data_IF_308887714525
#
_entry.id   IF_308887714525
#
_cell.length_a   1.000
_cell.length_b   1.000
_cell.length_c   1.000
_cell.angle_alpha   90.00
_cell.angle_beta   90.00
_cell.angle_gamma   90.00
#
_symmetry.space_group_name_H-M   'P 1'
#
loop_
_entity.id
_entity.type
_entity.pdbx_description
1 polymer ?
#
# COMPACT_ATOMS: atom_id res chain seq x y z
N UNK A 1 34.02 64.39 -22.67
CA UNK A 1 32.93 63.57 -23.78
C UNK A 1 31.97 62.33 -23.16
N UNK A 2 30.88 62.99 -23.16
CA UNK A 2 29.52 61.92 -23.00
C UNK A 2 29.66 60.76 -22.22
N UNK A 3 28.17 60.83 -21.06
CA UNK A 3 27.24 60.43 -21.29
C UNK A 3 27.25 58.98 -21.35
N UNK A 4 25.99 58.21 -20.83
CA UNK A 4 24.54 58.20 -19.78
C UNK A 4 24.52 56.83 -19.06
N UNK A 5 23.41 56.53 -18.19
CA UNK A 5 22.77 55.37 -17.77
C UNK A 5 22.68 54.28 -17.55
N UNK A 6 21.80 53.74 -16.32
CA UNK A 6 21.81 52.31 -15.92
C UNK A 6 21.04 51.24 -17.35
N UNK A 7 20.53 50.43 -16.97
CA UNK A 7 20.09 49.42 -15.40
C UNK A 7 20.27 48.02 -15.65
N UNK A 8 20.27 47.57 -14.20
CA UNK A 8 19.90 46.26 -13.36
C UNK A 8 19.91 44.52 -14.09
N UNK A 9 20.43 43.89 -13.27
CA UNK A 9 20.66 42.25 -13.93
C UNK A 9 20.92 41.50 -12.89
N UNK A 10 20.43 40.21 -12.48
CA UNK A 10 20.76 39.54 -10.99
C UNK A 10 22.01 38.30 -11.22
N UNK A 11 22.35 38.07 -9.61
CA UNK A 11 23.50 37.17 -9.34
C UNK A 11 22.56 36.14 -9.85
N UNK A 12 23.05 34.95 -10.70
CA UNK A 12 23.20 33.93 -10.73
C UNK A 12 23.15 33.18 -9.96
N UNK A 13 22.03 32.22 -9.62
CA UNK A 13 22.38 31.09 -8.61
C UNK A 13 23.02 29.99 -9.42
N UNK A 14 24.04 29.33 -8.62
CA UNK A 14 24.61 28.17 -9.22
C UNK A 14 24.73 26.71 -8.08
N UNK A 15 23.54 26.32 -8.30
CA UNK A 15 23.81 24.88 -7.78
C UNK A 15 23.42 24.52 -6.60
N UNK A 16 22.49 23.18 -6.92
CA UNK A 16 22.34 21.88 -6.85
C UNK A 16 20.77 21.21 -6.80
N UNK A 17 20.49 20.55 -7.84
CA UNK A 17 19.67 19.53 -8.60
C UNK A 17 19.68 18.69 -7.83
N UNK A 18 18.97 18.70 -6.69
CA UNK A 18 17.89 17.64 -6.34
C UNK A 18 17.18 16.56 -6.91
N UNK A 19 17.05 15.12 -8.02
CA UNK A 19 16.07 15.06 -8.90
C UNK A 19 15.36 13.99 -7.70
N UNK A 20 13.91 14.47 -7.65
CA UNK A 20 13.31 13.37 -6.72
C UNK A 20 11.46 14.07 -6.55
N UNK A 21 11.20 15.59 -6.76
CA UNK A 21 10.22 15.97 -6.84
C UNK A 21 9.45 16.39 -8.01
N UNK A 22 8.88 15.80 -8.01
CA UNK A 22 7.76 16.23 -9.11
C UNK A 22 6.92 17.51 -8.87
N UNK A 23 7.47 18.49 -9.68
CA UNK A 23 7.35 19.82 -9.93
C UNK A 23 5.54 20.30 -9.60
N UNK A 24 4.59 20.06 -9.12
CA UNK A 24 3.44 20.61 -8.57
C UNK A 24 3.66 21.98 -8.13
N UNK A 25 3.69 22.72 -9.14
CA UNK A 25 4.22 24.52 -8.90
C UNK A 25 3.36 24.47 -7.36
N UNK A 26 4.26 25.23 -6.66
CA UNK A 26 3.74 26.07 -5.28
C UNK A 26 2.87 26.99 -5.15
N UNK A 27 1.51 26.46 -5.63
CA UNK A 27 0.41 27.82 -5.27
C UNK A 27 -0.38 26.95 -4.07
N UNK A 28 0.05 27.85 -3.06
CA UNK A 28 -0.96 27.51 -1.68
C UNK A 28 -0.87 26.13 -0.96
N UNK A 29 0.27 25.40 -0.40
CA UNK A 29 0.53 24.81 0.38
C UNK A 29 0.71 25.66 1.64
N UNK A 30 -0.24 25.78 2.61
CA UNK A 30 0.13 26.35 3.56
C UNK A 30 1.47 25.60 4.50
N UNK A 31 2.50 26.37 4.99
CA UNK A 31 3.86 25.81 4.69
C UNK A 31 3.96 24.69 6.44
N UNK A 32 2.82 24.68 7.12
CA UNK A 32 2.47 24.32 8.76
C UNK A 32 2.32 22.86 7.96
N UNK A 33 1.93 22.51 6.80
CA UNK A 33 0.90 21.48 6.33
C UNK A 33 2.24 20.38 5.50
N UNK A 34 2.97 20.66 5.18
CA UNK A 34 4.12 19.91 4.51
C UNK A 34 4.80 18.97 5.89
N UNK A 35 5.02 19.14 7.23
CA UNK A 35 5.64 18.74 8.40
C UNK A 35 5.18 17.56 9.10
N UNK A 36 3.45 17.42 8.92
CA UNK A 36 2.79 16.37 9.43
C UNK A 36 2.77 15.67 8.33
N UNK A 37 2.59 15.59 7.22
CA UNK A 37 2.84 14.56 5.92
C UNK A 37 3.88 14.11 5.89
N UNK A 38 5.13 14.80 6.10
CA UNK A 38 6.50 14.39 6.43
C UNK A 38 7.01 13.55 8.08
N UNK A 39 6.15 13.56 8.46
CA UNK A 39 6.18 12.87 9.79
C UNK A 39 5.02 11.88 10.17
N UNK A 40 4.26 11.48 8.64
CA UNK A 40 3.15 10.57 9.00
C UNK A 40 1.66 10.97 9.52
N UNK A 41 1.65 12.32 9.54
CA UNK A 41 0.28 12.94 9.76
C UNK A 41 -0.62 13.14 9.12
N UNK A 42 -1.92 12.92 9.20
CA UNK A 42 -3.06 12.16 8.47
C UNK A 42 -3.93 12.92 7.91
N UNK A 43 -3.54 14.16 6.65
CA UNK A 43 -3.76 14.64 6.07
C UNK A 43 -2.56 14.98 4.69
N UNK A 44 -2.68 13.77 3.25
CA UNK A 44 -1.81 14.35 2.61
C UNK A 44 -2.94 15.18 1.45
N UNK A 45 -4.26 15.01 1.59
CA UNK A 45 -4.36 15.79 0.38
C UNK A 45 -5.94 16.71 0.38
N UNK A 46 -6.57 17.04 0.14
CA UNK A 46 -7.22 18.01 0.03
C UNK A 46 -8.33 18.16 -1.16
N UNK A 47 -9.96 18.37 -0.84
CA UNK A 47 -10.71 18.66 -2.21
C UNK A 47 -10.97 19.98 -2.83
N UNK A 48 -10.23 20.49 -3.64
CA UNK A 48 -9.93 21.95 -4.20
C UNK A 48 -11.72 22.43 -4.10
N UNK A 49 -12.22 21.37 -4.52
CA UNK A 49 -13.98 21.92 -4.49
C UNK A 49 -14.53 22.49 -3.36
N UNK A 50 -14.58 22.11 -2.40
CA UNK A 50 -15.05 21.96 -1.10
C UNK A 50 -13.95 22.14 0.55
N UNK A 51 -12.65 22.12 0.08
CA UNK A 51 -11.75 22.48 1.08
C UNK A 51 -11.48 21.26 2.14
N UNK A 52 -12.65 20.06 2.18
CA UNK A 52 -12.21 18.93 3.05
C UNK A 52 -10.77 18.15 2.74
N UNK A 53 -10.45 17.76 3.78
CA UNK A 53 -9.18 17.35 3.52
C UNK A 53 -9.36 15.93 4.27
N UNK A 54 -8.35 15.15 3.55
CA UNK A 54 -8.47 13.31 3.37
C UNK A 54 -7.03 12.99 3.52
N UNK A 55 -6.86 11.83 4.15
CA UNK A 55 -5.42 11.35 4.78
C UNK A 55 -4.78 10.41 3.11
N UNK A 56 -5.99 10.30 1.68
CA UNK A 56 -5.05 9.47 0.80
C UNK A 56 -5.67 10.04 0.10
N UNK A 57 -5.08 9.59 -1.52
CA UNK A 57 -5.54 9.89 -2.73
C UNK A 57 -7.61 9.53 -2.83
N UNK A 58 -7.35 7.64 -2.48
CA UNK A 58 -8.18 7.20 -2.93
C UNK A 58 -9.76 7.70 -1.60
N UNK A 59 -9.22 8.32 -0.84
CA UNK A 59 -10.26 8.85 0.04
C UNK A 59 -10.97 10.25 -0.74
N UNK A 60 -10.07 11.39 -1.25
CA UNK A 60 -10.47 12.53 -1.88
C UNK A 60 -11.26 11.88 -2.99
N UNK A 61 -10.64 10.90 -3.55
CA UNK A 61 -11.56 10.34 -4.95
C UNK A 61 -12.87 9.94 -4.50
N UNK A 62 -13.26 8.52 -3.27
CA UNK A 62 -14.20 8.44 -2.94
C UNK A 62 -15.19 9.96 -2.68
N UNK A 63 -14.88 10.65 -2.13
CA UNK A 63 -15.36 11.70 -1.74
C UNK A 63 -16.10 12.36 -2.61
N UNK A 64 -14.99 12.57 -3.95
CA UNK A 64 -15.00 13.64 -5.08
C UNK A 64 -15.95 12.70 -5.53
N UNK A 65 -16.46 11.46 -5.85
CA UNK A 65 -17.15 10.46 -6.37
C UNK A 65 -18.60 10.95 -5.89
N UNK A 66 -18.61 10.60 -4.59
CA UNK A 66 -19.76 10.84 -3.79
C UNK A 66 -20.82 11.77 -4.31
N UNK A 67 -19.85 13.11 -3.77
CA UNK A 67 -20.60 14.50 -3.85
C UNK A 67 -21.16 14.69 -5.64
N UNK A 68 -20.13 14.24 -6.37
CA UNK A 68 -20.26 14.04 -7.74
C UNK A 68 -22.06 13.27 -8.46
N UNK A 69 -22.41 12.59 -7.84
CA UNK A 69 -23.37 11.13 -7.87
C UNK A 69 -24.84 11.98 -7.26
N UNK A 70 -24.39 12.27 -6.05
CA UNK A 70 -25.28 13.12 -4.67
C UNK A 70 -25.81 14.22 -5.94
N UNK A 71 -25.29 15.43 -6.03
CA UNK A 71 -25.54 15.92 -7.05
C UNK A 71 -26.58 16.05 -7.81
N UNK A 72 -26.37 14.63 -8.76
CA UNK A 72 -26.94 14.35 -9.94
C UNK A 72 -26.37 15.04 -10.69
N UNK A 73 -24.88 15.08 -11.05
CA UNK A 73 -24.16 15.83 -12.20
C UNK A 73 -24.22 17.60 -12.29
N UNK A 74 -25.01 18.15 -11.24
CA UNK A 74 -25.04 19.73 -10.99
C UNK A 74 -23.80 20.22 -9.81
N UNK A 75 -22.40 19.58 -9.30
CA UNK A 75 -21.81 19.60 -8.67
C UNK A 75 -20.89 19.57 -9.75
N UNK A 76 -20.56 20.55 -10.55
CA UNK A 76 -19.37 20.95 -11.86
C UNK A 76 -18.20 20.39 -11.48
N UNK A 77 -18.11 21.23 -9.81
CA UNK A 77 -16.53 21.13 -9.27
C UNK A 77 -16.23 20.20 -8.76
N UNK A 78 -16.65 19.48 -8.25
CA UNK A 78 -16.65 18.13 -7.76
C UNK A 78 -16.45 17.03 -9.34
N UNK A 79 -17.30 17.11 -10.14
CA UNK A 79 -17.45 16.27 -11.59
C UNK A 79 -15.92 16.69 -12.28
N UNK A 80 -15.64 18.04 -12.44
CA UNK A 80 -14.26 18.61 -12.71
C UNK A 80 -12.80 17.89 -12.19
N UNK A 81 -13.15 17.57 -10.88
CA UNK A 81 -12.00 17.49 -10.28
C UNK A 81 -11.79 15.51 -9.96
N UNK A 82 -13.14 15.44 -10.62
CA UNK A 82 -12.48 13.52 -10.53
C UNK A 82 -11.86 13.33 -11.86
N UNK A 83 -12.21 14.21 -13.36
CA UNK A 83 -11.38 14.05 -14.28
C UNK A 83 -10.41 14.38 -14.46
N UNK A 84 -9.58 15.13 -13.59
CA UNK A 84 -8.45 15.33 -13.11
C UNK A 84 -7.47 14.87 -12.22
N UNK A 85 -8.29 13.94 -11.12
CA UNK A 85 -7.52 12.86 -10.52
C UNK A 85 -7.08 11.61 -11.16
N UNK A 86 -5.92 11.36 -10.70
CA UNK A 86 -4.93 10.16 -11.44
C UNK A 86 -5.78 8.69 -10.89
N UNK A 87 -6.28 7.97 -12.33
CA UNK A 87 -6.80 6.69 -11.65
C UNK A 87 -6.20 5.88 -10.90
N UNK A 88 -7.13 5.30 -9.95
CA UNK A 88 -6.49 4.41 -9.52
C UNK A 88 -5.60 3.32 -10.31
N UNK A 89 -4.58 2.92 -9.73
CA UNK A 89 -3.64 1.74 -10.06
C UNK A 89 -4.25 0.40 -10.29
N UNK A 90 -4.36 0.10 -11.78
CA UNK A 90 -4.59 -1.81 -11.57
C UNK A 90 -3.84 -2.26 -10.89
N UNK A 91 -4.33 -4.07 -10.24
CA UNK A 91 -4.06 -4.83 -9.55
C UNK A 91 -2.90 -5.40 -9.99
N UNK A 92 -2.48 -5.18 -11.10
CA UNK A 92 -1.17 -5.99 -12.26
C UNK A 92 -0.09 -4.71 -12.00
N UNK A 93 -0.48 -3.32 -12.14
CA UNK A 93 0.48 -1.90 -11.83
C UNK A 93 1.11 -2.18 -10.63
N UNK A 94 -0.28 -2.03 -9.70
CA UNK A 94 0.57 -1.95 -8.14
C UNK A 94 1.98 -3.55 -7.92
N UNK A 95 1.27 -4.61 -8.47
CA UNK A 95 2.07 -5.31 -8.37
C UNK A 95 3.40 -5.31 -9.27
N UNK A 96 3.42 -4.59 -10.15
CA UNK A 96 4.63 -4.38 -10.91
C UNK A 96 5.92 -3.24 -10.02
N UNK A 97 5.23 -2.41 -9.12
CA UNK A 97 5.58 -1.56 -8.22
C UNK A 97 6.82 -2.40 -7.56
N UNK A 98 5.49 -2.76 -6.86
CA UNK A 98 6.03 -4.10 -5.72
C UNK A 98 6.70 -4.77 -5.86
N UNK A 99 7.10 -5.50 -6.92
CA UNK A 99 7.99 -6.20 -7.40
C UNK A 99 9.45 -5.78 -7.79
N UNK A 100 9.11 -4.67 -8.71
CA UNK A 100 10.47 -3.88 -9.09
C UNK A 100 11.21 -3.04 -7.38
N UNK A 101 9.58 -2.81 -7.04
CA UNK A 101 10.49 -2.44 -5.38
C UNK A 101 11.52 -3.37 -4.40
N UNK A 102 10.95 -4.37 -4.66
CA UNK A 102 11.68 -5.57 -3.82
C UNK A 102 12.79 -6.00 -4.50
N UNK A 103 13.29 -5.75 -5.82
CA UNK A 103 14.05 -6.37 -6.41
C UNK A 103 15.51 -5.01 -6.68
N UNK A 104 15.03 -3.65 -6.30
CA UNK A 104 15.87 -2.55 -6.34
C UNK A 104 16.29 -2.01 -5.18
N UNK A 105 16.14 -3.13 -4.26
CA UNK A 105 16.50 -3.05 -2.08
C UNK A 105 16.70 -4.03 -1.78
N UNK A 106 17.20 -3.72 -0.68
CA UNK A 106 17.75 -4.52 0.05
C UNK A 106 16.69 -4.69 1.14
N UNK A 107 15.27 -5.87 0.83
CA UNK A 107 14.11 -5.80 1.72
C UNK A 107 14.20 -7.14 2.28
N UNK A 108 14.02 -7.35 3.69
CA UNK A 108 13.96 -8.43 4.58
C UNK A 108 12.77 -8.27 5.30
N UNK A 109 11.97 -9.27 5.44
CA UNK A 109 11.00 -9.13 6.32
C UNK A 109 11.42 -10.50 7.26
N UNK A 110 11.28 -9.87 8.73
CA UNK A 110 11.62 -10.31 9.89
C UNK A 110 10.18 -10.87 10.44
N UNK A 111 9.92 -11.83 10.62
CA UNK A 111 8.66 -13.25 11.28
C UNK A 111 9.36 -12.66 12.86
N UNK A 112 7.83 -12.88 13.57
CA UNK A 112 8.46 -12.80 15.30
C UNK A 112 7.45 -13.78 15.65
N UNK A 113 7.47 -15.26 16.73
CA UNK A 113 6.78 -15.89 17.47
C UNK A 113 6.71 -15.68 18.53
N UNK A 114 6.12 -15.21 19.32
CA UNK A 114 6.30 -15.33 20.64
C UNK A 114 5.10 -16.08 21.43
N UNK A 115 5.56 -17.01 22.38
CA UNK A 115 4.95 -17.31 23.88
C UNK A 115 5.38 -18.03 24.88
N UNK A 116 4.92 -18.29 25.50
CA UNK A 116 5.24 -18.95 26.97
C UNK A 116 4.74 -20.70 26.98
N UNK A 117 6.22 -21.01 27.15
CA UNK A 117 6.20 -22.35 27.52
C UNK A 117 5.60 -22.71 28.44
N UNK A 118 4.68 -23.52 28.47
CA UNK A 118 4.26 -24.48 29.22
C UNK A 118 4.59 -24.99 30.74
N UNK A 119 5.46 -25.20 30.24
CA UNK A 119 6.21 -26.82 31.10
C UNK A 119 7.64 -26.00 32.22
N UNK A 120 7.66 -24.52 31.24
CA UNK A 120 8.75 -23.66 32.34
C UNK A 120 8.42 -22.74 32.63
N UNK A 121 7.01 -22.02 32.10
CA UNK A 121 7.06 -20.31 32.14
C UNK A 121 7.10 -19.65 31.67
N UNK A 122 8.62 -19.88 31.01
CA UNK A 122 9.32 -19.21 30.23
C UNK A 122 8.98 -18.65 28.98
N UNK A 123 9.20 -17.30 28.56
CA UNK A 123 8.96 -16.39 27.28
C UNK A 123 9.80 -17.47 26.68
N UNK A 124 9.20 -17.90 25.68
CA UNK A 124 10.09 -18.07 24.39
C UNK A 124 10.09 -16.99 23.12
N UNK A 125 10.62 -16.98 22.00
CA UNK A 125 10.76 -16.67 20.94
C UNK A 125 11.62 -16.92 19.67
N UNK A 126 10.62 -17.55 18.59
CA UNK A 126 11.41 -17.81 17.36
C UNK A 126 11.48 -16.66 16.36
N UNK A 127 12.24 -16.81 15.50
CA UNK A 127 12.73 -15.59 14.44
C UNK A 127 12.65 -16.28 13.65
N UNK A 128 12.40 -15.89 12.34
CA UNK A 128 13.17 -16.18 10.75
C UNK A 128 12.49 -14.89 9.70
N UNK A 129 13.67 -15.19 8.90
CA UNK A 129 13.66 -14.05 7.90
C UNK A 129 13.71 -14.42 6.53
N UNK A 130 12.73 -13.43 5.86
CA UNK A 130 12.82 -13.83 4.27
C UNK A 130 13.24 -12.14 3.42
N UNK A 131 13.92 -12.87 2.07
CA UNK A 131 13.97 -11.92 0.98
C UNK A 131 13.35 -11.57 -0.04
N UNK A 132 12.99 -10.69 -0.45
CA UNK A 132 12.76 -10.79 -1.84
C UNK A 132 12.88 -12.28 -2.55
N UNK A 133 13.70 -12.73 -3.08
CA UNK A 133 13.87 -14.15 -3.56
C UNK A 133 13.31 -15.39 -2.91
N UNK A 134 12.33 -15.19 -1.53
CA UNK A 134 11.79 -16.31 -0.65
C UNK A 134 10.56 -16.26 -0.79
N UNK A 135 10.01 -15.08 -1.90
CA UNK A 135 8.57 -14.45 -2.31
C UNK A 135 7.76 -15.76 -3.23
N UNK A 136 7.20 -16.77 -2.84
CA UNK A 136 6.47 -16.93 -3.96
C UNK A 136 5.48 -16.73 -4.94
N UNK A 137 5.67 -16.38 -5.86
CA UNK A 137 4.11 -15.43 -6.30
C UNK A 137 2.99 -15.94 -6.61
N UNK A 138 2.06 -15.44 -6.48
CA UNK A 138 0.34 -16.24 -6.82
C UNK A 138 0.48 -17.84 -6.41
N UNK A 139 1.03 -18.33 -5.26
CA UNK A 139 1.44 -19.60 -4.86
C UNK A 139 0.43 -19.79 -3.40
N UNK A 140 0.20 -20.35 -2.63
CA UNK A 140 -0.12 -21.03 -1.90
C UNK A 140 -0.18 -21.94 -0.93
N UNK A 141 0.41 -22.44 0.69
CA UNK A 141 0.67 -23.56 1.04
C UNK A 141 -0.03 -24.63 0.54
N UNK A 142 0.24 -25.61 0.52
CA UNK A 142 -0.31 -26.88 0.35
C UNK A 142 -0.77 -27.30 1.59
N UNK A 143 -2.42 -27.85 1.54
CA UNK A 143 -2.68 -27.98 2.60
C UNK A 143 -2.09 -29.62 2.75
N UNK A 144 -1.72 -29.39 4.42
CA UNK A 144 -1.04 -30.30 5.39
C UNK A 144 -1.70 -30.75 6.70
N UNK A 145 -3.19 -30.83 6.58
CA UNK A 145 -4.01 -30.97 7.59
C UNK A 145 -4.80 -31.69 7.11
N UNK A 146 -5.17 -32.89 7.57
CA UNK A 146 -6.21 -34.12 6.67
C UNK A 146 -7.19 -34.44 7.97
N UNK A 147 -8.27 -34.68 8.13
CA UNK A 147 -8.99 -35.97 8.76
C UNK A 147 -8.43 -36.68 8.95
N UNK A 148 -8.85 -37.79 9.65
CA UNK A 148 -8.27 -38.86 9.58
C UNK A 148 -9.31 -39.68 11.01
N UNK A 149 -9.18 -41.06 10.38
CA UNK A 149 -9.95 -41.75 11.55
C UNK A 149 -8.96 -42.77 12.66
N UNK A 150 -8.95 -42.44 13.99
CA UNK A 150 -8.09 -42.86 14.98
C UNK A 150 -8.53 -44.36 15.14
N UNK A 151 -7.41 -45.40 15.66
CA UNK A 151 -7.67 -46.78 15.98
C UNK A 151 -9.46 -46.74 16.75
N UNK A 152 -9.33 -45.87 17.71
CA UNK A 152 -10.61 -45.80 18.61
C UNK A 152 -11.34 -45.43 18.11
N UNK A 153 -11.65 -45.39 16.49
CA UNK A 153 -12.87 -45.18 15.51
C UNK A 153 -13.35 -43.51 15.84
N UNK A 154 -12.57 -42.65 16.62
CA UNK A 154 -12.94 -41.06 16.27
C UNK A 154 -12.39 -40.85 15.42
N UNK A 155 -12.52 -39.39 15.30
CA UNK A 155 -12.16 -38.05 14.10
C UNK A 155 -11.09 -37.29 14.78
N UNK A 156 -9.60 -37.60 13.56
CA UNK A 156 -8.51 -36.92 14.51
C UNK A 156 -8.28 -36.69 13.30
N UNK A 157 -7.13 -35.32 13.64
CA UNK A 157 -6.38 -34.83 12.99
C UNK A 157 -5.01 -35.40 12.48
N UNK A 158 -4.69 -35.36 11.04
CA UNK A 158 -3.18 -35.71 10.48
C UNK A 158 -2.57 -34.66 10.04
N UNK A 159 -1.57 -34.22 10.62
CA UNK A 159 -0.41 -33.14 10.38
C UNK A 159 0.39 -33.68 9.42
N UNK A 160 0.91 -33.33 8.13
CA UNK A 160 1.83 -33.95 7.14
C UNK A 160 3.07 -32.97 7.11
N UNK A 161 3.83 -32.82 8.14
CA UNK A 161 4.91 -31.99 7.99
C UNK A 161 6.23 -32.19 7.24
N UNK A 162 5.60 -32.85 5.79
CA UNK A 162 6.63 -33.08 4.97
C UNK A 162 5.91 -32.04 4.08
N UNK A 163 4.66 -31.85 3.72
CA UNK A 163 3.76 -30.98 3.16
C UNK A 163 4.13 -29.61 3.49
N UNK A 164 4.29 -29.12 4.39
CA UNK A 164 4.43 -28.08 5.48
C UNK A 164 5.13 -27.01 4.80
N UNK A 165 5.79 -27.40 3.85
CA UNK A 165 6.55 -26.40 2.75
C UNK A 165 6.48 -26.04 1.26
N UNK A 166 5.36 -27.17 1.02
CA UNK A 166 4.81 -27.22 -0.23
C UNK A 166 4.00 -26.19 -0.63
N UNK A 167 4.84 -25.66 -1.89
CA UNK A 167 3.46 -24.91 -2.82
C UNK A 167 2.89 -24.96 -3.57
N UNK A 168 1.54 -24.70 -3.86
CA UNK A 168 1.14 -25.20 -4.67
C UNK A 168 0.18 -23.37 -5.75
N UNK A 169 0.43 -23.63 -7.17
CA UNK A 169 -0.31 -22.57 -7.30
C UNK A 169 -1.75 -21.95 -6.84
N UNK A 170 -1.92 -20.73 -6.33
CA UNK A 170 -3.17 -19.78 -6.17
C UNK A 170 -4.52 -19.61 -7.09
N UNK A 171 -5.45 -21.28 -7.34
CA UNK A 171 -6.56 -20.36 -7.98
C UNK A 171 -7.22 -18.83 -7.21
N UNK A 172 -7.03 -17.91 -8.32
CA UNK A 172 -7.93 -17.04 -8.16
C UNK A 172 -9.59 -16.97 -8.53
N UNK A 173 -10.00 -17.21 -7.84
CA UNK A 173 -11.48 -17.63 -8.18
C UNK A 173 -12.16 -18.59 -8.87
N UNK A 174 -12.25 -19.56 -7.29
CA UNK A 174 -13.69 -20.15 -7.39
C UNK A 174 -14.07 -19.36 -6.48
N UNK A 175 -15.60 -19.01 -6.41
CA UNK A 175 -16.40 -18.42 -5.54
C UNK A 175 -16.39 -19.45 -4.39
N UNK A 176 -16.42 -19.21 -3.14
CA UNK A 176 -17.22 -20.44 -1.96
C UNK A 176 -18.24 -20.69 -2.77
N UNK A 177 -17.85 -21.98 -2.87
CA UNK A 177 -19.95 -22.40 -2.91
C UNK A 177 -20.27 -22.47 -1.67
N UNK A 178 -21.26 -21.79 -1.37
CA UNK A 178 -22.02 -21.50 -0.65
C UNK A 178 -22.66 -23.02 0.06
N UNK A 179 -21.90 -23.80 0.73
CA UNK A 179 -22.66 -25.34 0.98
C UNK A 179 -23.91 -25.08 1.46
N UNK A 180 -24.49 -24.55 0.82
CA UNK A 180 -26.33 -25.27 1.78
C UNK A 180 -26.53 -26.69 1.47
N UNK A 181 -25.69 -27.34 2.09
CA UNK A 181 -26.38 -28.79 2.71
C UNK A 181 -27.91 -28.76 3.19
N UNK A 182 -28.66 -30.13 2.51
CA UNK A 182 -29.76 -30.25 2.96
C UNK A 182 -30.35 -30.19 4.20
#
# INVERSE_FOLDING_TARGET
PAAAADPGGPLAAAGLEGAGTLGWGSRLVPAQRASEADAGGRYSVWCEACGECFAQVEQLRRHVEYSARRAAGADRAHSALLERLPSEPSVQQVRQRIRAFLASRFVEMLVVVEGIDPVTSSNVQARHSYTANDIAWDMCFADCVEDTVLPSGETGMLIDFARFHDLVPCELGAPAEDGESP
#
